data_IF_749725330790
#
_entry.id   IF_749725330790
#
_cell.length_a   1.000
_cell.length_b   1.000
_cell.length_c   1.000
_cell.angle_alpha   90.00
_cell.angle_beta   90.00
_cell.angle_gamma   90.00
#
_symmetry.space_group_name_H-M   'P 1'
#
loop_
_entity.id
_entity.type
_entity.pdbx_description
1 polymer ?
#
# COMPACT_ATOMS: atom_id res chain seq x y z
N UNK A 1 -28.96 11.50 29.06
CA UNK A 1 -30.13 12.74 29.29
C UNK A 1 -29.68 13.56 30.79
N UNK A 2 -28.96 12.92 31.31
CA UNK A 2 -28.18 14.16 32.80
C UNK A 2 -27.36 15.26 32.18
N UNK A 3 -26.15 14.47 31.34
CA UNK A 3 -25.26 15.53 30.08
C UNK A 3 -26.04 16.41 29.20
N UNK A 4 -27.90 15.61 28.75
CA UNK A 4 -27.93 17.13 28.00
C UNK A 4 -28.45 18.16 29.24
N UNK A 5 -29.04 18.32 29.97
CA UNK A 5 -29.37 18.62 31.25
C UNK A 5 -28.34 19.72 31.38
N UNK A 6 -26.88 19.53 31.59
CA UNK A 6 -26.05 19.88 32.38
C UNK A 6 -25.34 20.64 30.98
N UNK A 7 -25.64 20.43 30.05
CA UNK A 7 -25.46 21.14 29.00
C UNK A 7 -26.24 22.75 28.68
N UNK A 8 -27.48 22.06 28.83
CA UNK A 8 -28.64 23.01 29.03
C UNK A 8 -27.98 24.62 29.62
N UNK A 9 -27.75 23.87 31.15
CA UNK A 9 -27.73 24.59 32.07
C UNK A 9 -26.09 25.45 32.27
N UNK A 10 -25.10 24.87 31.14
CA UNK A 10 -23.88 25.37 30.88
C UNK A 10 -24.16 26.79 29.55
N UNK A 11 -24.75 26.36 28.69
CA UNK A 11 -25.57 26.84 28.01
C UNK A 11 -26.29 28.54 28.37
N UNK A 12 -27.01 28.68 29.45
CA UNK A 12 -27.65 29.56 29.69
C UNK A 12 -26.82 30.82 29.94
N UNK A 13 -25.70 31.06 30.34
CA UNK A 13 -24.66 32.13 30.30
C UNK A 13 -24.34 32.54 28.82
N UNK A 14 -24.30 32.07 27.97
CA UNK A 14 -24.14 32.17 25.82
C UNK A 14 -25.09 32.42 25.17
N UNK A 15 -24.97 33.49 24.49
CA UNK A 15 -25.95 33.33 23.16
C UNK A 15 -26.11 32.20 22.56
N UNK A 16 -27.24 31.93 22.27
CA UNK A 16 -27.55 30.57 22.01
C UNK A 16 -27.27 30.34 20.19
N UNK A 17 -28.01 31.31 19.70
CA UNK A 17 -27.08 31.00 18.28
C UNK A 17 -25.54 31.19 17.94
N UNK A 18 -24.82 31.85 18.85
CA UNK A 18 -23.18 31.66 18.56
C UNK A 18 -23.02 29.82 19.29
N UNK A 19 -23.77 29.42 20.01
CA UNK A 19 -23.20 28.33 20.40
C UNK A 19 -23.89 27.37 19.39
N UNK A 20 -25.23 27.12 18.91
CA UNK A 20 -26.16 26.70 17.71
C UNK A 20 -24.61 26.56 16.47
N UNK A 21 -24.22 27.95 16.20
CA UNK A 21 -23.35 27.78 14.86
C UNK A 21 -22.04 27.22 15.01
N UNK A 22 -21.55 27.38 16.22
CA UNK A 22 -20.25 26.74 16.59
C UNK A 22 -20.27 25.29 16.64
N UNK A 23 -21.35 24.48 16.91
CA UNK A 23 -21.70 23.01 17.08
C UNK A 23 -21.55 22.83 15.27
N UNK A 24 -22.14 23.63 14.62
CA UNK A 24 -22.96 23.27 12.98
C UNK A 24 -21.23 23.64 12.58
N UNK A 25 -20.57 24.42 12.79
CA UNK A 25 -19.24 24.56 12.21
C UNK A 25 -18.16 23.44 12.79
N UNK A 26 -18.42 23.03 14.15
CA UNK A 26 -17.92 21.82 13.93
C UNK A 26 -17.97 20.45 13.45
N UNK A 27 -19.43 20.42 13.67
CA UNK A 27 -20.44 19.14 12.64
C UNK A 27 -19.45 19.24 11.33
N UNK A 28 -19.97 20.48 10.49
CA UNK A 28 -19.39 20.27 9.08
C UNK A 28 -18.01 20.19 9.06
N UNK A 29 -16.66 20.80 9.79
CA UNK A 29 -15.56 20.58 9.30
C UNK A 29 -15.40 19.03 10.03
N UNK A 30 -15.86 18.46 10.59
CA UNK A 30 -15.79 16.93 11.22
C UNK A 30 -15.87 15.99 9.93
N UNK A 31 -17.33 16.59 9.73
CA UNK A 31 -17.79 15.43 8.27
C UNK A 31 -16.71 15.60 7.04
N UNK A 32 -16.25 17.15 6.77
CA UNK A 32 -15.07 17.29 5.48
C UNK A 32 -13.89 16.43 5.91
N UNK A 33 -13.14 16.16 7.15
CA UNK A 33 -12.13 15.27 7.79
C UNK A 33 -12.45 14.21 7.24
N UNK A 34 -13.59 13.55 7.57
CA UNK A 34 -14.35 11.98 7.60
C UNK A 34 -14.11 11.91 6.14
N UNK A 35 -15.07 12.42 5.10
CA UNK A 35 -14.49 12.53 3.61
C UNK A 35 -13.04 12.23 3.24
N UNK A 36 -12.70 13.20 3.32
CA UNK A 36 -11.35 13.18 3.32
C UNK A 36 -10.24 12.26 3.41
N UNK A 37 -10.13 11.62 4.84
CA UNK A 37 -10.01 10.60 5.67
C UNK A 37 -10.88 9.18 4.23
N UNK A 38 -11.83 9.34 4.46
CA UNK A 38 -12.46 8.01 3.49
C UNK A 38 -11.74 7.92 1.98
N UNK A 39 -11.54 9.23 1.38
CA UNK A 39 -10.83 9.72 -0.30
C UNK A 39 -9.63 8.88 0.29
N UNK A 40 -8.57 9.11 1.29
CA UNK A 40 -7.34 9.15 1.15
C UNK A 40 -7.10 7.10 1.44
N UNK A 41 -7.91 7.00 2.09
CA UNK A 41 -7.96 5.51 2.46
C UNK A 41 -8.49 4.92 1.36
N UNK A 42 -9.47 5.09 0.79
CA UNK A 42 -9.85 4.18 -0.54
C UNK A 42 -8.48 4.36 -1.59
N UNK A 43 -7.67 5.95 -2.09
CA UNK A 43 -6.30 6.09 -2.62
C UNK A 43 -5.57 5.06 -1.97
N UNK A 44 -5.20 4.59 -0.76
CA UNK A 44 -4.60 3.88 -0.73
C UNK A 44 -4.41 2.32 -0.90
N UNK A 45 -5.61 2.27 -0.54
CA UNK A 45 -6.05 0.65 -0.93
C UNK A 45 -5.96 0.17 -2.18
N UNK A 46 -6.50 1.66 -3.48
CA UNK A 46 -5.66 1.54 -4.58
C UNK A 46 -4.23 1.38 -4.69
N UNK A 47 -3.84 2.16 -4.49
CA UNK A 47 -2.12 1.81 -4.40
C UNK A 47 -1.69 0.68 -3.83
N UNK A 48 -1.82 0.33 -2.92
CA UNK A 48 -1.75 -0.91 -2.58
C UNK A 48 -1.69 -2.03 -3.25
N UNK A 49 -3.17 -2.46 -3.70
CA UNK A 49 -3.31 -3.28 -4.77
C UNK A 49 -2.51 -3.16 -5.81
N UNK A 50 -2.11 -1.72 -6.51
CA UNK A 50 -1.75 -1.83 -7.62
C UNK A 50 -0.03 -2.70 -7.11
N UNK A 51 0.59 -2.17 -6.15
CA UNK A 51 2.24 -2.24 -5.59
C UNK A 51 2.17 -4.17 -5.36
N UNK A 52 0.86 -4.54 -4.72
CA UNK A 52 0.64 -6.26 -4.77
C UNK A 52 0.91 -6.61 -6.06
N UNK A 53 0.19 -5.99 -6.82
CA UNK A 53 0.09 -6.59 -8.33
C UNK A 53 1.83 -6.65 -9.06
N UNK A 54 2.46 -5.38 -8.97
CA UNK A 54 3.71 -5.33 -9.55
C UNK A 54 4.69 -6.43 -8.42
N UNK A 55 4.34 -6.25 -7.49
CA UNK A 55 5.26 -7.05 -6.68
C UNK A 55 5.33 -8.36 -6.99
N UNK A 56 4.09 -8.93 -7.07
CA UNK A 56 3.68 -10.66 -7.97
C UNK A 56 4.68 -10.72 -9.03
N UNK A 57 3.93 -9.72 -9.85
CA UNK A 57 5.14 -9.52 -11.61
C UNK A 57 6.56 -9.80 -11.46
N UNK A 58 7.16 -9.15 -10.46
CA UNK A 58 8.24 -9.12 -10.26
C UNK A 58 9.16 -10.23 -10.00
N UNK A 59 8.13 -10.91 -9.03
CA UNK A 59 8.70 -12.31 -7.92
C UNK A 59 8.64 -13.16 -9.02
N UNK A 60 7.74 -13.27 -9.90
CA UNK A 60 7.95 -13.76 -11.46
C UNK A 60 8.68 -14.14 -12.01
N UNK A 61 9.18 -13.15 -12.48
CA UNK A 61 10.14 -12.36 -13.34
C UNK A 61 11.78 -12.96 -12.68
N UNK A 62 11.67 -12.11 -11.49
CA UNK A 62 12.87 -12.98 -11.22
C UNK A 62 12.79 -14.22 -10.88
N UNK A 63 11.83 -15.33 -10.63
CA UNK A 63 12.01 -16.57 -10.52
C UNK A 63 12.52 -17.41 -12.37
N UNK A 64 11.47 -16.55 -13.19
CA UNK A 64 11.97 -16.76 -14.43
C UNK A 64 13.44 -16.25 -14.91
N UNK A 65 14.26 -15.53 -14.57
CA UNK A 65 15.49 -15.10 -14.70
C UNK A 65 16.50 -16.17 -13.95
N UNK A 66 15.71 -16.39 -12.64
CA UNK A 66 16.99 -17.35 -12.02
C UNK A 66 17.14 -18.68 -12.86
N UNK A 67 15.68 -19.20 -13.85
CA UNK A 67 16.00 -20.70 -13.95
C UNK A 67 16.30 -20.21 -15.56
N UNK A 68 16.46 -19.05 -15.83
CA UNK A 68 17.30 -18.98 -17.41
C UNK A 68 18.72 -18.93 -16.81
N UNK A 69 19.01 -18.48 -15.84
CA UNK A 69 20.67 -18.37 -15.00
C UNK A 69 21.33 -19.60 -14.71
N UNK A 70 20.07 -20.54 -14.28
CA UNK A 70 20.41 -21.93 -14.04
C UNK A 70 21.00 -23.02 -15.23
N UNK A 71 20.17 -22.55 -16.17
CA UNK A 71 20.04 -23.16 -17.07
C UNK A 71 21.02 -22.90 -17.88
N UNK A 72 21.45 -21.67 -18.06
CA UNK A 72 22.84 -21.21 -18.86
C UNK A 72 24.31 -21.87 -18.06
N UNK A 73 23.98 -21.43 -17.11
CA UNK A 73 25.93 -22.24 -16.50
C UNK A 73 25.67 -23.33 -16.82
N UNK A 74 24.47 -24.46 -16.63
CA UNK A 74 24.58 -25.95 -16.62
C UNK A 74 24.88 -26.08 -18.24
N UNK A 75 24.23 -25.34 -19.20
CA UNK A 75 24.63 -25.58 -20.46
C UNK A 75 26.01 -24.95 -20.93
N UNK A 76 26.73 -23.82 -20.25
CA UNK A 76 27.63 -23.44 -19.90
C UNK A 76 29.11 -24.63 -19.05
N UNK A 77 29.03 -25.11 -18.19
CA UNK A 77 29.62 -26.27 -17.57
C UNK A 77 29.74 -27.61 -18.78
N UNK A 78 28.62 -27.93 -19.26
CA UNK A 78 28.66 -28.80 -20.08
C UNK A 78 29.28 -28.27 -21.16
N UNK A 79 29.37 -27.36 -22.07
CA UNK A 79 30.18 -27.11 -23.00
C UNK A 79 31.89 -27.38 -22.46
N UNK A 80 31.78 -26.60 -21.60
CA UNK A 80 33.39 -26.71 -20.95
C UNK A 80 33.86 -27.70 -20.78
N UNK A 81 32.79 -28.34 -20.37
CA UNK A 81 33.42 -29.93 -20.10
C UNK A 81 33.65 -30.71 -21.07
N UNK A 82 32.74 -30.37 -22.75
CA UNK A 82 32.56 -31.10 -23.73
C UNK A 82 34.26 -30.30 -24.52
N UNK A 83 34.94 -29.03 -24.61
CA UNK A 83 35.87 -28.38 -24.85
C UNK A 83 36.96 -29.51 -24.50
N UNK A 84 37.05 -29.65 -23.36
CA UNK A 84 37.74 -30.29 -22.58
C UNK A 84 38.51 -31.70 -22.72
N UNK A 85 37.49 -32.76 -22.94
CA UNK A 85 37.20 -33.52 -23.66
C UNK A 85 37.73 -34.11 -25.10
N UNK A 86 37.85 -32.90 -25.62
CA UNK A 86 37.94 -33.21 -27.01
C UNK A 86 39.34 -32.37 -27.22
N UNK A 87 39.97 -31.53 -26.06
CA UNK A 87 41.16 -31.03 -26.29
C UNK A 87 42.46 -32.43 -25.49
N UNK A 88 41.48 -33.16 -24.73
CA UNK A 88 42.51 -34.48 -24.55
C UNK A 88 42.55 -35.34 -25.57
N UNK A 89 41.14 -35.44 -26.11
CA UNK A 89 41.32 -36.66 -27.30
C UNK A 89 42.15 -35.83 -28.48
N UNK A 90 42.62 -34.79 -28.98
CA UNK A 90 43.16 -34.02 -29.76
C UNK A 90 45.00 -34.12 -29.10
N UNK A 91 45.21 -34.54 -27.76
CA UNK A 91 46.87 -34.45 -28.06
C UNK A 91 46.82 -36.19 -27.87
#
# INVERSE_FOLDING_TARGET
>A
MSDFSKFRTAVSGFNRTDVVNYVESISVEHQKQLRQLQNELAQLRAENGTLSAEKDALTEKVGELEAALDAAKTALAAEQEARKQAEDEAL
#
